data_IF_982370928116
#
_entry.id   IF_982370928116
#
_cell.length_a   1.000
_cell.length_b   1.000
_cell.length_c   1.000
_cell.angle_alpha   90.00
_cell.angle_beta   90.00
_cell.angle_gamma   90.00
#
_symmetry.space_group_name_H-M   'P 1'
#
loop_
_entity.id
_entity.type
_entity.pdbx_description
1 polymer ?
#
# COMPACT_ATOMS: atom_id res chain seq x y z
N UNK A 1 3.31 -15.75 -25.18
CA UNK A 1 3.09 -16.58 -23.73
C UNK A 1 2.54 -15.47 -23.27
N UNK A 2 1.84 -15.73 -21.82
CA UNK A 2 1.00 -14.35 -21.27
C UNK A 2 2.56 -13.72 -20.67
N UNK A 3 2.25 -12.15 -20.07
CA UNK A 3 2.83 -11.94 -19.40
C UNK A 3 3.20 -12.15 -17.54
N UNK A 4 4.33 -12.33 -16.99
CA UNK A 4 4.00 -12.65 -15.56
C UNK A 4 3.91 -11.75 -14.88
N UNK A 5 2.75 -12.39 -13.25
CA UNK A 5 2.16 -10.95 -13.03
C UNK A 5 3.14 -10.45 -11.87
N UNK A 6 4.42 -10.73 -11.66
CA UNK A 6 5.14 -9.42 -11.28
C UNK A 6 5.68 -8.22 -11.93
N UNK A 7 5.55 -8.50 -12.72
CA UNK A 7 5.77 -7.81 -14.15
C UNK A 7 4.79 -6.07 -13.87
N UNK A 8 3.80 -6.45 -12.80
CA UNK A 8 3.07 -5.20 -12.52
C UNK A 8 4.04 -4.45 -11.53
N UNK A 9 4.66 -4.63 -10.99
CA UNK A 9 5.74 -3.65 -10.52
C UNK A 9 6.82 -3.94 -10.91
N UNK A 10 7.15 -3.27 -12.51
CA UNK A 10 7.88 -3.26 -12.61
C UNK A 10 8.86 -1.51 -12.85
N UNK A 11 9.84 -1.46 -13.58
CA UNK A 11 10.72 -0.71 -13.65
C UNK A 11 10.24 0.64 -13.93
N UNK A 12 8.83 0.60 -14.70
CA UNK A 12 8.32 1.61 -15.11
C UNK A 12 6.75 2.16 -14.19
N UNK A 13 6.35 1.21 -13.71
CA UNK A 13 5.44 1.21 -12.23
C UNK A 13 6.51 1.51 -11.46
N UNK A 14 7.56 1.94 -11.15
CA UNK A 14 8.68 2.85 -10.00
C UNK A 14 8.58 3.97 -10.74
N UNK A 15 8.99 4.25 -11.92
CA UNK A 15 8.63 5.94 -12.73
C UNK A 15 7.96 6.01 -12.27
N UNK A 16 6.42 5.39 -13.02
CA UNK A 16 4.83 6.02 -12.77
C UNK A 16 4.68 6.26 -10.82
N UNK A 17 5.13 5.74 -9.61
CA UNK A 17 4.66 6.08 -8.55
C UNK A 17 5.63 7.09 -8.51
N UNK A 18 7.51 7.22 -9.00
CA UNK A 18 7.80 8.29 -8.16
C UNK A 18 7.03 9.50 -8.73
N UNK A 19 6.85 9.55 -9.91
CA UNK A 19 6.29 10.68 -10.55
C UNK A 19 4.98 11.11 -9.93
N UNK A 20 3.80 10.59 -9.23
CA UNK A 20 2.94 10.70 -8.90
C UNK A 20 3.48 10.96 -7.35
N UNK A 21 4.03 10.84 -6.92
CA UNK A 21 4.63 11.28 -5.30
C UNK A 21 5.43 12.77 -5.92
N UNK A 22 6.69 12.59 -6.70
CA UNK A 22 6.62 14.58 -6.79
C UNK A 22 5.96 15.20 -7.32
N UNK A 23 4.72 14.91 -8.12
CA UNK A 23 3.44 15.46 -8.42
C UNK A 23 2.95 16.49 -7.15
N UNK A 24 2.94 16.03 -5.97
CA UNK A 24 2.19 16.63 -4.76
C UNK A 24 3.37 16.69 -4.02
N UNK A 25 4.24 16.32 -3.72
CA UNK A 25 5.65 16.38 -3.32
C UNK A 25 7.13 16.72 -3.79
N UNK A 26 7.07 18.27 -4.67
CA UNK A 26 8.22 18.19 -5.28
C UNK A 26 9.81 17.66 -4.57
N UNK A 27 10.05 17.82 -3.05
CA UNK A 27 11.23 18.13 -2.61
C UNK A 27 11.54 16.00 -2.56
N UNK A 28 10.54 15.33 -3.38
CA UNK A 28 10.71 13.73 -3.61
C UNK A 28 11.77 13.75 -4.24
N UNK A 29 12.91 13.14 -3.74
CA UNK A 29 14.12 12.65 -4.60
C UNK A 29 13.90 11.76 -5.38
N UNK A 30 13.01 12.27 -6.49
CA UNK A 30 12.26 11.04 -7.27
C UNK A 30 13.81 10.36 -8.40
N UNK A 31 14.55 10.92 -8.97
CA UNK A 31 15.55 10.45 -9.70
C UNK A 31 16.31 9.40 -8.80
N UNK A 32 16.67 9.60 -7.38
CA UNK A 32 17.65 8.40 -6.66
C UNK A 32 16.48 7.42 -6.26
N UNK A 33 15.40 7.82 -6.30
CA UNK A 33 14.34 6.91 -5.88
C UNK A 33 14.08 5.15 -7.01
N UNK A 34 14.07 6.36 -8.20
CA UNK A 34 13.96 5.66 -9.89
C UNK A 34 15.31 4.42 -9.49
N UNK A 35 16.07 5.05 -9.63
CA UNK A 35 17.52 4.40 -9.93
C UNK A 35 17.38 3.18 -8.89
N UNK A 36 17.73 3.46 -7.44
CA UNK A 36 17.92 2.42 -6.09
C UNK A 36 16.62 1.65 -5.95
N UNK A 37 15.54 2.09 -6.26
CA UNK A 37 13.73 1.15 -5.95
C UNK A 37 13.71 -0.06 -7.65
N UNK A 38 14.54 0.60 -8.68
CA UNK A 38 14.58 -0.31 -9.89
C UNK A 38 15.90 -1.56 -10.06
N UNK A 39 16.35 -1.41 -9.14
CA UNK A 39 17.70 -2.52 -8.98
C UNK A 39 17.74 -3.78 -8.99
N UNK A 40 16.45 -4.21 -7.93
CA UNK A 40 16.58 -5.60 -7.06
C UNK A 40 15.16 -6.27 -7.56
N UNK A 41 14.55 -5.42 -8.61
CA UNK A 41 12.94 -5.89 -9.40
C UNK A 41 13.20 -7.34 -9.78
N UNK A 42 14.00 -7.41 -10.78
CA UNK A 42 14.15 -8.77 -11.02
C UNK A 42 14.75 -10.14 -10.19
N UNK A 43 14.77 -9.76 -9.61
CA UNK A 43 15.30 -11.07 -8.49
C UNK A 43 13.81 -11.24 -8.16
N UNK A 44 13.16 -10.01 -7.81
CA UNK A 44 12.00 -10.40 -6.60
C UNK A 44 10.57 -11.12 -7.46
N UNK A 45 10.05 -12.42 -6.68
CA UNK A 45 8.11 -12.18 -6.54
C UNK A 45 7.47 -10.80 -6.43
N UNK A 46 6.20 -11.17 -7.38
CA UNK A 46 5.35 -9.84 -6.77
C UNK A 46 5.35 -9.10 -5.49
N UNK A 47 4.65 -9.94 -5.13
CA UNK A 47 4.32 -9.81 -2.69
C UNK A 47 6.05 -9.00 -2.81
N UNK A 48 7.56 -9.73 -2.56
CA UNK A 48 8.74 -9.10 -2.34
C UNK A 48 8.85 -7.80 -3.11
N UNK A 49 7.77 -7.69 -4.13
CA UNK A 49 8.32 -6.21 -4.91
C UNK A 49 7.39 -4.86 -4.31
N UNK A 50 6.38 -5.72 -3.82
CA UNK A 50 5.35 -4.54 -2.98
C UNK A 50 5.71 -3.95 -1.34
N UNK A 51 6.10 -5.72 -0.71
CA UNK A 51 7.44 -4.71 0.63
C UNK A 51 8.56 -4.25 0.06
N UNK A 52 9.54 -4.26 -1.08
CA UNK A 52 10.37 -3.92 -1.33
C UNK A 52 10.41 -2.28 -1.63
N UNK A 53 9.45 -2.20 -2.54
CA UNK A 53 9.31 -0.89 -3.00
C UNK A 53 8.51 -0.20 -1.89
N UNK A 54 7.58 -0.38 -0.56
CA UNK A 54 7.42 0.38 0.40
C UNK A 54 8.59 0.66 1.59
N UNK A 55 9.92 -0.36 1.37
CA UNK A 55 10.77 -0.27 2.26
C UNK A 55 11.98 0.99 1.59
N UNK A 56 11.35 1.07 0.08
CA UNK A 56 12.28 1.68 -0.74
C UNK A 56 11.56 3.71 -0.81
N UNK A 57 10.41 3.50 -0.46
CA UNK A 57 8.96 4.84 -0.30
C UNK A 57 9.93 5.66 1.07
N UNK A 58 9.97 4.74 1.95
CA UNK A 58 10.38 4.75 3.31
C UNK A 58 11.96 5.67 3.42
N UNK A 59 12.73 5.65 2.77
CA UNK A 59 13.95 5.78 2.79
C UNK A 59 14.16 7.42 1.89
N UNK A 60 12.90 7.90 1.02
CA UNK A 60 12.85 8.70 0.68
C UNK A 60 11.66 10.02 1.35
N UNK A 61 11.03 9.28 1.87
CA UNK A 61 9.64 10.17 2.46
C UNK A 61 10.57 10.62 3.67
N UNK A 62 9.50 11.85 4.43
CA UNK A 62 9.52 11.96 5.48
C UNK A 62 9.99 11.23 6.65
N UNK A 63 10.93 11.51 7.90
CA UNK A 63 11.01 10.71 8.83
C UNK A 63 9.64 10.44 9.51
N UNK A 64 9.01 11.42 9.60
CA UNK A 64 7.55 11.86 10.48
C UNK A 64 6.38 11.03 9.37
N UNK A 65 5.66 10.02 10.40
CA UNK A 65 4.91 9.20 9.62
C UNK A 65 3.89 9.53 9.32
N UNK A 66 3.03 10.42 10.26
CA UNK A 66 1.74 11.14 9.61
C UNK A 66 1.65 12.13 8.36
N UNK A 67 3.37 12.85 8.28
CA UNK A 67 4.01 13.62 7.27
C UNK A 67 3.60 12.93 6.06
N UNK A 68 4.67 11.45 5.49
CA UNK A 68 4.14 10.09 4.79
C UNK A 68 3.58 10.08 4.22
N UNK A 69 2.27 9.86 5.45
CA UNK A 69 0.55 9.20 4.89
C UNK A 69 0.04 10.23 4.43
N UNK A 70 0.28 11.53 4.44
CA UNK A 70 -0.42 12.54 4.12
C UNK A 70 -0.09 12.52 2.58
N UNK A 71 1.46 12.40 2.27
CA UNK A 71 1.96 13.05 0.78
C UNK A 71 1.31 11.23 -0.17
N UNK A 72 1.30 10.29 0.58
CA UNK A 72 0.95 8.73 0.15
C UNK A 72 -0.42 9.00 -0.25
N UNK A 73 -1.27 9.66 0.29
CA UNK A 73 -2.66 9.64 0.44
C UNK A 73 -3.06 10.54 -0.80
N UNK A 74 -2.32 11.76 -0.71
CA UNK A 74 -2.26 12.23 -2.00
C UNK A 74 -1.85 12.23 -3.15
N UNK A 75 -0.78 11.19 -3.34
CA UNK A 75 -0.48 10.78 -4.74
C UNK A 75 -1.51 9.59 -5.00
N UNK A 76 -2.26 8.87 -4.20
CA UNK A 76 -2.64 7.53 -4.36
C UNK A 76 -4.17 8.30 -4.69
N UNK A 77 -4.78 9.67 -4.78
CA UNK A 77 -6.11 9.99 -5.30
C UNK A 77 -6.33 10.07 -7.17
N UNK A 78 -4.50 10.30 -7.62
CA UNK A 78 -4.29 10.26 -8.73
C UNK A 78 -4.25 8.41 -9.35
N UNK A 79 -4.34 7.70 -8.67
CA UNK A 79 -4.95 6.01 -8.97
C UNK A 79 -6.23 6.14 -9.16
N UNK A 80 -7.11 6.92 -9.27
CA UNK A 80 -8.74 6.81 -9.33
C UNK A 80 -9.05 7.38 -10.44
N UNK A 81 -8.13 8.17 -11.49
CA UNK A 81 -8.11 8.61 -12.75
C UNK A 81 -8.18 7.54 -13.73
N UNK A 82 -9.14 7.35 -14.85
CA UNK A 82 -9.23 6.52 -16.00
C UNK A 82 -7.91 5.90 -16.67
N UNK A 83 -7.13 7.10 -16.69
CA UNK A 83 -5.76 6.57 -17.13
C UNK A 83 -5.30 5.72 -16.45
N UNK A 84 -5.40 5.35 -15.03
CA UNK A 84 -4.96 4.36 -14.37
C UNK A 84 -5.57 2.99 -14.17
N UNK A 85 -6.83 2.86 -14.96
CA UNK A 85 -7.93 2.05 -15.66
C UNK A 85 -7.05 0.55 -15.12
N UNK A 86 -7.23 -0.77 -14.94
CA UNK A 86 -6.58 -2.17 -14.93
C UNK A 86 -5.53 -1.99 -13.52
N UNK A 87 -4.34 -2.64 -14.47
CA UNK A 87 -3.32 -3.48 -13.67
C UNK A 87 -2.63 -1.79 -13.11
N UNK A 88 -2.52 -0.90 -13.16
CA UNK A 88 -2.14 0.15 -12.39
C UNK A 88 -2.38 0.45 -11.15
N UNK A 89 -3.55 -0.45 -10.45
CA UNK A 89 -4.05 -0.81 -9.16
C UNK A 89 -2.92 -1.47 -8.32
N UNK A 90 -2.21 -1.94 -8.78
CA UNK A 90 -0.93 -2.55 -8.05
C UNK A 90 -0.06 -1.81 -7.85
N UNK A 91 -0.07 0.14 -8.11
CA UNK A 91 0.50 0.85 -8.00
C UNK A 91 0.38 1.00 -6.01
N UNK A 92 -1.07 0.80 -5.49
CA UNK A 92 -1.37 1.52 -4.36
C UNK A 92 -1.10 0.57 -3.30
N UNK A 93 -0.61 -0.72 -3.84
CA UNK A 93 -0.18 -2.01 -2.82
C UNK A 93 1.39 -1.63 -2.28
N UNK A 94 2.45 -1.14 -2.66
CA UNK A 94 3.01 -0.53 -1.88
C UNK A 94 3.06 0.71 -0.86
N UNK A 95 2.11 0.97 -1.41
CA UNK A 95 1.15 2.41 -0.34
C UNK A 95 0.80 2.24 1.16
N UNK A 96 -0.09 0.69 0.70
CA UNK A 96 -0.69 -0.14 1.88
C UNK A 96 -0.04 -0.87 2.59
N UNK A 97 1.14 -1.53 1.98
CA UNK A 97 2.14 -2.19 3.09
C UNK A 97 3.26 -1.33 3.57
N UNK A 98 3.25 -0.30 3.33
CA UNK A 98 3.83 1.30 3.84
C UNK A 98 3.30 1.17 5.13
N UNK A 99 2.37 1.59 5.15
CA UNK A 99 0.77 1.39 6.49
C UNK A 99 0.84 0.64 6.97
N UNK A 100 1.49 -0.43 7.06
CA UNK A 100 1.01 -1.80 7.77
C UNK A 100 3.14 -1.76 8.17
N UNK A 101 3.80 -1.24 7.68
CA UNK A 101 5.36 -1.17 7.98
C UNK A 101 5.89 -0.15 8.93
N UNK A 102 5.12 0.71 8.49
CA UNK A 102 5.22 1.75 9.69
C UNK A 102 4.61 2.82 10.38
N UNK A 103 3.27 2.28 10.21
CA UNK A 103 2.18 2.75 11.29
C UNK A 103 1.82 2.49 12.07
N UNK A 104 2.01 1.26 13.04
CA UNK A 104 1.81 0.18 14.10
C UNK A 104 1.77 0.92 15.18
N UNK A 105 2.34 2.20 15.46
CA UNK A 105 2.17 3.11 16.58
C UNK A 105 1.38 4.52 16.62
N UNK A 106 0.58 4.47 15.20
CA UNK A 106 -0.32 5.40 14.77
C UNK A 106 -1.23 5.03 14.07
N UNK A 107 -2.61 3.88 14.81
CA UNK A 107 -3.26 3.26 14.61
C UNK A 107 -4.44 3.94 14.16
N UNK A 108 -5.08 5.61 14.55
CA UNK A 108 -5.72 6.38 13.68
C UNK A 108 -5.76 6.09 12.41
N UNK A 109 -4.68 7.25 12.78
CA UNK A 109 -3.99 7.58 10.91
C UNK A 109 -3.77 6.27 10.22
N UNK A 110 -3.31 5.08 10.69
CA UNK A 110 -3.01 3.80 9.45
C UNK A 110 -4.57 3.41 9.55
N UNK A 111 -4.93 3.26 10.04
CA UNK A 111 -6.88 2.78 9.72
C UNK A 111 -7.55 3.73 8.69
N UNK A 112 -7.85 5.07 8.52
CA UNK A 112 -8.38 5.97 8.39
C UNK A 112 -7.47 5.57 6.39
N UNK A 113 -5.78 5.34 6.32
CA UNK A 113 -4.81 5.51 5.50
C UNK A 113 -5.66 3.78 4.63
N UNK A 114 -5.63 3.03 6.02
CA UNK A 114 -5.99 1.59 4.74
C UNK A 114 -7.60 1.41 4.43
N UNK A 115 -8.36 2.38 5.41
CA UNK A 115 -9.95 2.58 4.23
C UNK A 115 -9.87 3.36 3.11
N UNK A 116 -8.53 4.59 2.82
CA UNK A 116 -8.80 5.03 1.87
C UNK A 116 -8.01 4.58 0.52
N UNK A 117 -7.22 3.49 0.96
CA UNK A 117 -6.17 2.85 -0.12
C UNK A 117 -7.04 1.37 -0.27
N UNK A 118 -7.52 0.85 0.48
CA UNK A 118 -8.13 0.08 0.15
C UNK A 118 -9.30 -0.74 -0.77
N UNK A 119 -10.12 0.11 -0.90
CA UNK A 119 -10.91 0.45 -2.78
C UNK A 119 -10.03 0.25 -3.80
N UNK A 120 -8.34 0.96 -3.82
CA UNK A 120 -7.25 1.07 -4.76
C UNK A 120 -6.84 -0.50 -5.05
N UNK A 121 -6.55 -1.42 -4.06
CA UNK A 121 -6.28 -2.62 -4.55
C UNK A 121 -7.11 -3.09 -2.98
N UNK A 122 -5.95 -3.96 -2.13
CA UNK A 122 -6.56 -4.43 -1.30
C UNK A 122 -5.51 -4.57 0.19
N UNK A 123 -6.18 -3.94 1.45
CA UNK A 123 -5.19 -3.86 2.42
C UNK A 123 -5.56 -5.13 3.68
N UNK A 124 -5.66 -6.57 3.14
CA UNK A 124 -5.77 -7.82 3.27
C UNK A 124 -4.76 -8.24 4.05
N UNK A 125 -3.64 -7.79 3.72
CA UNK A 125 -2.14 -8.40 4.32
C UNK A 125 -1.86 -7.47 5.33
N UNK A 126 -1.98 -6.16 4.91
CA UNK A 126 -1.84 -5.22 5.66
C UNK A 126 -2.42 -5.13 7.39
N UNK A 127 -3.93 -5.23 7.37
CA UNK A 127 -4.33 -4.96 8.64
C UNK A 127 -4.06 -6.29 9.26
N UNK A 128 -3.51 -7.25 8.82
CA UNK A 128 -2.76 -8.27 9.93
C UNK A 128 -1.68 -7.73 11.01
N UNK A 129 -1.08 -6.92 10.50
CA UNK A 129 -0.05 -6.26 11.28
C UNK A 129 -0.64 -5.93 12.54
N UNK A 130 -1.68 -5.37 12.18
CA UNK A 130 -2.31 -4.75 13.26
C UNK A 130 -3.07 -5.64 14.25
N UNK A 131 -4.12 -6.43 13.70
CA UNK A 131 -4.18 -7.43 14.50
C UNK A 131 -3.48 -8.93 15.11
N UNK A 132 -1.85 -7.91 15.20
CA UNK A 132 -1.29 -9.36 15.78
C UNK A 132 -0.60 -8.63 16.56
N UNK A 133 -0.80 -7.16 16.72
CA UNK A 133 0.01 -5.91 17.44
C UNK A 133 -1.40 -5.56 18.22
N UNK A 134 -2.20 -4.93 17.89
CA UNK A 134 -3.27 -4.17 18.61
C UNK A 134 -4.33 -4.73 18.40
N UNK A 135 -4.98 -6.23 18.77
CA UNK A 135 -5.84 -6.91 18.53
C UNK A 135 -7.34 -6.22 18.80
N UNK A 136 -7.46 -5.80 20.16
CA UNK A 136 -8.49 -5.41 20.31
C UNK A 136 -9.33 -3.65 19.91
N UNK A 137 -8.26 -3.31 19.42
CA UNK A 137 -8.66 -1.92 18.74
C UNK A 137 -8.58 -2.32 16.98
N UNK A 138 -7.94 -3.02 16.47
CA UNK A 138 -8.44 -3.59 15.13
C UNK A 138 -9.28 -4.49 14.56
N UNK A 139 -9.89 -5.19 16.18
CA UNK A 139 -10.99 -5.11 15.39
C UNK A 139 -12.52 -5.24 15.85
N UNK A 140 -12.01 -3.86 16.63
CA UNK A 140 -13.64 -3.12 16.98
C UNK A 140 -13.48 -2.25 15.66
N UNK A 141 -12.42 -1.71 14.83
CA UNK A 141 -12.55 -0.97 13.73
C UNK A 141 -13.14 -1.87 12.50
N UNK A 142 -12.59 -2.88 12.65
CA UNK A 142 -12.68 -4.40 11.78
C UNK A 142 -14.66 -4.35 11.75
N UNK A 143 -15.24 -4.73 13.31
CA UNK A 143 -16.48 -4.66 13.60
C UNK A 143 -17.52 -2.67 12.66
N UNK A 144 -16.90 -1.98 12.73
CA UNK A 144 -16.90 -0.92 12.02
C UNK A 144 -17.08 -1.24 11.06
N UNK A 145 -15.41 -1.47 9.53
CA UNK A 145 -15.90 -1.35 8.56
C UNK A 145 -16.43 -2.82 8.33
N UNK A 146 -16.97 -3.54 9.24
CA UNK A 146 -18.18 -4.91 8.20
C UNK A 146 -19.62 -4.19 7.73
N UNK A 147 -19.94 -2.98 8.37
CA UNK A 147 -20.87 -2.27 8.58
C UNK A 147 -21.01 -1.26 7.34
N UNK A 148 -19.73 -0.61 6.42
CA UNK A 148 -18.99 0.19 6.00
C UNK A 148 -20.14 0.19 4.77
N UNK A 149 -20.38 1.71 3.96
CA UNK A 149 -21.35 1.61 3.06
C UNK A 149 -20.34 1.37 1.71
N UNK A 150 -19.11 1.56 1.45
CA UNK A 150 -18.38 0.95 0.58
C UNK A 150 -18.15 -0.65 0.55
N UNK A 151 -18.43 -0.93 -0.31
CA UNK A 151 -17.97 -3.07 -0.18
C UNK A 151 -16.70 -3.56 -0.15
N UNK A 152 -15.74 -2.71 -0.82
CA UNK A 152 -14.18 -3.01 -0.55
C UNK A 152 -14.10 -3.07 0.97
N UNK A 153 -14.70 -2.38 1.86
CA UNK A 153 -14.46 -2.22 3.16
C UNK A 153 -14.89 -2.96 4.29
N UNK A 154 -16.54 -3.42 3.57
CA UNK A 154 -16.27 -4.41 4.20
C UNK A 154 -15.80 -5.60 3.64
N UNK A 155 -15.78 -5.82 2.48
CA UNK A 155 -14.70 -7.21 2.11
C UNK A 155 -13.46 -7.02 2.72
N UNK A 156 -12.84 -6.57 3.35
CA UNK A 156 -11.85 -6.45 4.31
C UNK A 156 -12.00 -6.38 5.66
N UNK A 157 -12.77 -6.31 6.07
CA UNK A 157 -13.45 -6.89 7.49
C UNK A 157 -13.76 -7.97 7.44
N UNK A 158 -13.86 -8.82 6.61
CA UNK A 158 -14.06 -9.95 6.33
C UNK A 158 -13.16 -10.49 5.91
N UNK A 159 -12.35 -10.61 4.83
CA UNK A 159 -10.93 -10.99 4.79
C UNK A 159 -10.04 -10.55 5.16
N UNK A 160 -9.33 -9.70 6.01
CA UNK A 160 -8.29 -9.26 6.58
C UNK A 160 -8.76 -10.30 7.91
N UNK A 161 -9.18 -10.86 8.38
CA UNK A 161 -9.56 -11.32 10.17
C UNK A 161 -9.46 -12.75 9.36
N UNK A 162 -9.18 -13.53 7.99
CA UNK A 162 -9.09 -15.07 7.81
C UNK A 162 -8.30 -15.46 8.96
N UNK A 163 -8.50 -16.57 9.64
CA UNK A 163 -7.50 -17.21 10.06
C UNK A 163 -6.97 -17.97 9.33
N UNK A 164 -6.92 -18.48 8.06
CA UNK A 164 -6.11 -18.99 6.66
C UNK A 164 -6.11 -18.02 5.46
N UNK A 165 -5.92 -16.72 5.46
CA UNK A 165 -5.84 -16.30 4.27
C UNK A 165 -4.22 -16.63 3.49
N UNK A 166 -4.66 -17.07 2.04
CA UNK A 166 -3.64 -17.01 1.42
C UNK A 166 -2.23 -16.61 0.85
N UNK A 167 -1.43 -16.45 1.05
CA UNK A 167 -0.06 -15.62 1.22
C UNK A 167 0.16 -14.81 2.19
N UNK A 168 -0.48 -14.72 3.15
CA UNK A 168 0.11 -14.56 4.44
C UNK A 168 0.49 -15.27 5.52
N UNK A 169 1.82 -14.84 6.14
CA UNK A 169 1.88 -15.13 7.35
C UNK A 169 1.22 -16.06 8.13
N UNK A 170 0.87 -17.24 8.92
CA UNK A 170 0.49 -18.32 8.90
C UNK A 170 0.46 -17.83 10.78
#
# INVERSE_FOLDING_TARGET
MAEQLKNKLNAAAVHELGSLIHSVWPDFAMTDFIETASLKLDELELKARADYLARSLHVYLPDDYVDAIAILLQAAEYLREEQFSGWAHYLAWPLIDYVALYGIDHLDVSFAALEKLTPLFTGEFAIRFFLLAHFEETYAQMLKWAEHENEHIRRLASEGIRPRLPWAPQ
#
